data_IF_096321583913
#
_entry.id   IF_096321583913
#
_cell.length_a   1.000
_cell.length_b   1.000
_cell.length_c   1.000
_cell.angle_alpha   90.00
_cell.angle_beta   90.00
_cell.angle_gamma   90.00
#
_symmetry.space_group_name_H-M   'P 1'
#
loop_
_entity.id
_entity.type
_entity.pdbx_description
1 polymer ?
#
# COMPACT_ATOMS: atom_id res chain seq x y z
N UNK A 1 19.01 -32.63 -3.42
CA UNK A 1 18.00 -33.56 -3.21
C UNK A 1 16.72 -32.75 -2.66
N UNK A 2 17.30 -31.22 -1.88
CA UNK A 2 16.26 -30.61 -1.23
C UNK A 2 15.60 -29.57 -2.05
N UNK A 3 15.95 -29.25 -3.77
CA UNK A 3 15.35 -28.76 -4.23
C UNK A 3 14.33 -29.68 -4.98
N UNK A 4 14.28 -30.68 -5.05
CA UNK A 4 13.01 -32.07 -6.07
C UNK A 4 12.38 -32.02 -5.11
N UNK A 5 12.45 -32.22 -3.42
CA UNK A 5 11.26 -32.01 -2.55
C UNK A 5 10.56 -30.84 -2.39
N UNK A 6 11.05 -30.00 -2.76
CA UNK A 6 10.80 -28.51 -2.80
C UNK A 6 9.70 -28.46 -3.89
N UNK A 7 10.32 -28.83 -5.34
CA UNK A 7 9.42 -28.63 -6.14
C UNK A 7 8.07 -29.69 -6.20
N UNK A 8 8.12 -30.79 -5.34
CA UNK A 8 7.29 -31.28 -5.37
C UNK A 8 6.15 -31.22 -4.05
N UNK A 9 6.34 -30.32 -3.86
CA UNK A 9 5.68 -29.51 -2.70
C UNK A 9 4.57 -28.71 -3.29
N UNK A 10 5.65 -27.70 -4.13
CA UNK A 10 5.23 -26.72 -4.61
C UNK A 10 3.91 -27.07 -5.66
N UNK A 11 4.17 -28.32 -6.41
CA UNK A 11 3.29 -29.12 -7.35
C UNK A 11 1.95 -29.72 -6.87
N UNK A 12 2.21 -29.78 -5.72
CA UNK A 12 1.34 -30.07 -4.70
C UNK A 12 -0.04 -29.29 -4.41
N UNK A 13 0.81 -27.96 -4.24
CA UNK A 13 0.41 -26.63 -4.02
C UNK A 13 -0.93 -26.46 -5.11
N UNK A 14 -0.13 -26.25 -6.19
CA UNK A 14 -0.60 -26.14 -7.60
C UNK A 14 -1.70 -26.77 -7.84
N UNK A 15 -1.71 -28.35 -7.99
CA UNK A 15 -2.55 -29.26 -8.03
C UNK A 15 -4.03 -29.52 -7.30
N UNK A 16 -3.72 -28.80 -5.60
CA UNK A 16 -4.75 -28.10 -5.21
C UNK A 16 -5.49 -27.06 -5.84
N UNK A 17 -4.60 -26.23 -5.92
CA UNK A 17 -5.42 -25.10 -6.92
C UNK A 17 -6.12 -25.05 -8.39
N UNK A 18 -5.60 -26.07 -8.99
CA UNK A 18 -6.35 -26.38 -10.19
C UNK A 18 -7.54 -27.00 -9.93
N UNK A 19 -7.61 -27.99 -9.13
CA UNK A 19 -8.40 -29.23 -8.41
C UNK A 19 -9.51 -28.43 -7.93
N UNK A 20 -9.29 -27.04 -7.37
CA UNK A 20 -10.28 -25.98 -6.76
C UNK A 20 -10.68 -25.12 -7.77
N UNK A 21 -10.68 -25.29 -8.60
CA UNK A 21 -10.76 -24.26 -10.20
C UNK A 21 -11.05 -25.35 -10.87
N UNK A 22 -11.66 -26.65 -10.57
CA UNK A 22 -12.37 -27.49 -11.44
C UNK A 22 -11.04 -27.75 -12.89
N UNK A 23 -10.47 -28.49 -12.82
CA UNK A 23 -9.40 -28.51 -13.41
C UNK A 23 -8.38 -29.83 -12.93
N UNK A 24 -9.42 -30.55 -13.14
CA UNK A 24 -8.92 -32.16 -12.58
C UNK A 24 -8.59 -32.97 -13.62
N UNK A 25 -7.95 -33.44 -13.22
CA UNK A 25 -7.04 -34.75 -14.54
C UNK A 25 -5.99 -34.47 -14.57
N UNK A 26 -5.17 -32.93 -14.67
CA UNK A 26 -4.05 -33.02 -15.19
C UNK A 26 -2.82 -33.99 -13.91
N UNK A 27 -2.63 -34.83 -14.09
CA UNK A 27 -1.36 -36.01 -13.80
C UNK A 27 0.10 -35.48 -14.00
N UNK A 28 0.01 -34.13 -14.51
CA UNK A 28 1.50 -33.44 -14.54
C UNK A 28 2.94 -33.18 -14.02
N UNK A 29 2.31 -34.45 -12.74
CA UNK A 29 3.46 -34.24 -11.94
C UNK A 29 4.89 -34.81 -12.81
N UNK A 30 4.63 -35.18 -13.47
CA UNK A 30 6.51 -35.56 -14.12
C UNK A 30 6.59 -35.04 -15.83
N UNK A 31 5.46 -34.81 -16.17
CA UNK A 31 5.39 -33.82 -17.60
C UNK A 31 5.45 -32.10 -17.61
N UNK A 32 5.95 -31.38 -16.80
CA UNK A 32 5.45 -30.08 -17.00
C UNK A 32 6.69 -29.98 -17.95
N UNK A 33 6.29 -29.07 -19.12
CA UNK A 33 7.45 -27.95 -19.94
C UNK A 33 6.42 -28.06 -21.24
N UNK A 34 7.22 -26.53 -21.91
CA UNK A 34 6.64 -26.44 -23.06
C UNK A 34 6.65 -27.60 -24.30
N UNK A 35 7.57 -27.93 -24.14
CA UNK A 35 7.31 -29.53 -25.45
C UNK A 35 6.40 -30.78 -25.04
N UNK A 36 5.60 -30.53 -23.78
CA UNK A 36 4.85 -31.49 -23.12
C UNK A 36 3.06 -31.09 -23.87
N UNK A 37 2.25 -31.50 -24.56
CA UNK A 37 1.16 -30.84 -25.59
C UNK A 37 0.40 -30.72 -24.21
N UNK A 38 0.05 -31.51 -23.04
CA UNK A 38 -1.03 -31.52 -21.97
C UNK A 38 -0.75 -30.51 -21.28
N UNK A 39 0.52 -30.07 -21.20
CA UNK A 39 0.99 -29.21 -20.21
C UNK A 39 0.17 -27.56 -21.28
N UNK A 40 0.99 -27.16 -22.17
CA UNK A 40 0.30 -25.72 -23.04
C UNK A 40 -1.38 -26.14 -23.20
N UNK A 41 -2.43 -27.29 -23.61
CA UNK A 41 -3.32 -27.67 -23.71
C UNK A 41 -4.09 -27.22 -21.89
N UNK A 42 -3.06 -27.23 -20.87
CA UNK A 42 -3.65 -26.84 -19.34
C UNK A 42 -3.42 -25.41 -19.50
N UNK A 43 -2.62 -24.80 -20.31
CA UNK A 43 -2.10 -23.06 -20.21
C UNK A 43 -3.18 -22.76 -21.06
N UNK A 44 -3.25 -23.20 -22.08
CA UNK A 44 -4.35 -22.54 -23.10
C UNK A 44 -6.26 -22.39 -22.93
N UNK A 45 -6.28 -23.30 -21.77
CA UNK A 45 -8.28 -23.80 -21.30
C UNK A 45 -7.89 -22.56 -19.95
N UNK A 46 -6.74 -22.53 -19.10
CA UNK A 46 -6.61 -20.99 -17.97
C UNK A 46 -6.45 -20.00 -18.96
N UNK A 47 -6.25 -19.76 -19.61
CA UNK A 47 -5.89 -18.69 -20.94
C UNK A 47 -7.06 -18.25 -21.55
N UNK A 48 -8.27 -19.11 -21.81
CA UNK A 48 -9.27 -19.08 -22.75
C UNK A 48 -10.12 -18.96 -21.38
N UNK A 49 -10.20 -19.17 -20.07
CA UNK A 49 -11.03 -18.50 -19.15
C UNK A 49 -10.90 -17.51 -19.06
N UNK A 50 -9.66 -16.92 -18.33
CA UNK A 50 -9.36 -15.86 -18.11
C UNK A 50 -10.06 -14.50 -19.42
N UNK A 51 -9.71 -14.80 -20.71
CA UNK A 51 -10.00 -14.08 -21.69
C UNK A 51 -11.48 -14.24 -21.33
N UNK A 52 -12.64 -15.51 -21.29
CA UNK A 52 -14.04 -14.94 -20.87
C UNK A 52 -14.69 -14.31 -19.55
N UNK A 53 -13.82 -14.22 -18.81
CA UNK A 53 -13.86 -13.44 -17.50
C UNK A 53 -13.93 -12.03 -17.59
N UNK A 54 -12.86 -11.41 -18.98
CA UNK A 54 -12.60 -10.22 -18.46
C UNK A 54 -11.37 -9.95 -18.01
N UNK A 55 -10.19 -10.09 -18.04
CA UNK A 55 -9.15 -10.11 -17.34
C UNK A 55 -8.18 -9.75 -18.39
N UNK A 56 -8.67 -9.35 -19.73
CA UNK A 56 -7.81 -9.26 -20.83
C UNK A 56 -8.37 -7.72 -20.89
N UNK A 57 -7.70 -6.60 -21.23
CA UNK A 57 -8.10 -5.36 -21.80
C UNK A 57 -8.54 -4.94 -23.26
N UNK A 58 -8.67 -6.31 -24.03
CA UNK A 58 -8.38 -6.39 -25.55
C UNK A 58 -9.76 -6.35 -25.91
N UNK A 59 -10.33 -5.36 -26.70
CA UNK A 59 -11.18 -4.39 -26.93
C UNK A 59 -12.50 -5.40 -27.60
N UNK A 60 -13.90 -5.22 -26.76
CA UNK A 60 -14.59 -7.03 -27.41
C UNK A 60 -15.10 -7.31 -28.76
N UNK A 61 -14.15 -6.99 -29.33
CA UNK A 61 -14.55 -6.82 -31.39
C UNK A 61 -13.24 -7.74 -31.53
N UNK A 62 -13.11 -9.13 -31.00
CA UNK A 62 -12.74 -10.13 -32.29
C UNK A 62 -12.21 -11.35 -31.29
N UNK A 63 -13.05 -12.48 -31.08
CA UNK A 63 -12.19 -13.71 -30.16
C UNK A 63 -11.52 -14.12 -31.20
N UNK A 64 -9.98 -13.22 -30.79
CA UNK A 64 -8.52 -13.83 -31.01
C UNK A 64 -8.29 -14.90 -30.51
N UNK A 65 -8.29 -15.97 -30.34
CA UNK A 65 -7.95 -17.09 -29.55
C UNK A 65 -6.75 -16.83 -28.77
N UNK A 66 -6.21 -16.29 -27.49
CA UNK A 66 -5.36 -15.74 -26.89
C UNK A 66 -4.34 -16.68 -26.81
N UNK A 67 -4.45 -18.01 -26.35
CA UNK A 67 -2.95 -18.66 -25.61
C UNK A 67 -3.59 -20.31 -26.93
N UNK A 68 -2.94 -20.92 -27.83
CA UNK A 68 -3.04 -21.97 -28.32
C UNK A 68 -2.28 -23.10 -27.98
N UNK A 69 -2.90 -23.73 -27.65
CA UNK A 69 -1.60 -25.63 -27.36
C UNK A 69 -1.02 -25.90 -28.34
N UNK A 70 -1.64 -26.14 -29.67
CA UNK A 70 -1.52 -26.16 -30.98
C UNK A 70 -0.26 -27.66 -30.98
N UNK A 71 -0.65 -28.95 -32.15
CA UNK A 71 -0.53 -29.79 -31.98
C UNK A 71 0.56 -30.55 -33.55
N UNK A 72 0.94 -29.38 -34.02
CA UNK A 72 1.80 -29.21 -35.26
C UNK A 72 3.64 -28.76 -35.12
N UNK A 73 4.29 -29.16 -36.07
CA UNK A 73 6.01 -28.86 -36.09
C UNK A 73 5.95 -27.32 -35.62
N UNK A 74 6.53 -26.63 -34.66
CA UNK A 74 6.73 -25.47 -34.75
C UNK A 74 5.51 -24.65 -33.75
N UNK A 75 4.81 -25.81 -32.90
CA UNK A 75 3.27 -25.28 -32.59
C UNK A 75 3.85 -24.87 -30.52
N UNK A 76 5.04 -25.53 -30.78
CA UNK A 76 5.80 -25.00 -28.86
C UNK A 76 6.23 -23.13 -29.22
N UNK A 77 7.33 -23.15 -30.39
CA UNK A 77 7.56 -21.52 -30.98
C UNK A 77 6.34 -20.60 -31.11
N UNK A 78 5.29 -21.14 -31.51
CA UNK A 78 3.67 -20.39 -31.38
C UNK A 78 3.00 -20.22 -30.02
N UNK A 79 2.88 -21.12 -29.19
CA UNK A 79 2.56 -21.39 -28.26
C UNK A 79 3.48 -20.34 -26.94
N UNK A 80 4.88 -20.12 -27.11
CA UNK A 80 5.83 -19.63 -26.51
C UNK A 80 5.95 -17.83 -26.58
N UNK A 81 5.29 -17.72 -28.04
CA UNK A 81 5.33 -16.70 -28.42
C UNK A 81 4.11 -15.48 -27.79
N UNK A 82 2.69 -16.47 -28.08
CA UNK A 82 1.26 -15.52 -27.43
C UNK A 82 1.45 -15.83 -25.99
N UNK A 83 2.23 -16.85 -25.19
CA UNK A 83 2.32 -16.65 -23.71
C UNK A 83 3.08 -15.43 -23.08
N UNK A 84 3.98 -15.08 -23.74
CA UNK A 84 4.78 -13.92 -23.86
C UNK A 84 3.98 -12.65 -23.91
N UNK A 85 3.01 -12.56 -24.57
CA UNK A 85 1.94 -11.57 -24.57
C UNK A 85 0.99 -11.58 -23.91
N UNK A 86 0.62 -12.53 -23.33
CA UNK A 86 -0.62 -12.85 -22.79
C UNK A 86 0.26 -12.58 -20.87
N UNK A 87 1.25 -13.12 -20.69
CA UNK A 87 2.16 -12.28 -19.21
C UNK A 87 1.88 -11.06 -19.11
N UNK A 88 2.37 -10.67 -20.47
CA UNK A 88 2.59 -8.70 -20.00
C UNK A 88 1.31 -7.91 -20.19
N UNK A 89 0.34 -8.74 -20.88
CA UNK A 89 -0.92 -8.05 -20.91
C UNK A 89 -1.43 -8.47 -19.50
N UNK A 90 -1.41 -9.81 -18.36
CA UNK A 90 -1.76 -9.60 -17.19
C UNK A 90 -0.91 -9.59 -16.63
N UNK A 91 0.42 -8.74 -16.75
CA UNK A 91 1.18 -7.44 -15.72
C UNK A 91 2.28 -8.75 -14.57
N UNK A 92 2.38 -10.18 -15.08
CA UNK A 92 3.11 -11.13 -14.66
C UNK A 92 4.44 -10.39 -14.48
N UNK A 93 4.82 -10.71 -12.44
CA UNK A 93 5.72 -9.92 -12.35
C UNK A 93 6.96 -10.80 -11.93
N UNK A 94 6.68 -12.17 -12.75
CA UNK A 94 7.90 -12.96 -12.48
C UNK A 94 8.97 -12.68 -13.91
N UNK A 95 9.89 -11.62 -13.72
CA UNK A 95 10.49 -11.22 -14.96
C UNK A 95 11.32 -12.77 -15.95
N UNK A 96 11.79 -13.07 -15.07
CA UNK A 96 12.37 -14.73 -16.30
C UNK A 96 11.27 -15.25 -17.04
N UNK A 97 10.18 -15.26 -16.98
CA UNK A 97 9.09 -15.80 -17.54
C UNK A 97 8.77 -14.86 -18.76
N UNK A 98 8.51 -13.10 -18.24
CA UNK A 98 8.35 -12.07 -19.11
C UNK A 98 9.53 -11.18 -19.78
N UNK A 99 10.78 -11.89 -20.03
CA UNK A 99 12.27 -11.69 -20.22
C UNK A 99 12.37 -12.22 -21.57
N UNK A 100 13.09 -12.21 -22.25
CA UNK A 100 13.28 -11.30 -23.77
C UNK A 100 14.12 -13.82 -23.85
N UNK A 101 14.11 -14.33 -23.16
CA UNK A 101 14.34 -15.49 -23.09
C UNK A 101 13.22 -16.57 -22.42
N UNK A 102 11.73 -16.25 -22.46
CA UNK A 102 10.81 -17.64 -21.77
C UNK A 102 11.17 -18.65 -22.18
N UNK A 103 11.49 -18.92 -23.44
CA UNK A 103 11.51 -20.29 -23.83
C UNK A 103 12.82 -21.23 -23.11
N UNK A 104 13.93 -20.39 -22.58
CA UNK A 104 14.75 -20.78 -21.63
C UNK A 104 14.18 -21.50 -20.55
N UNK A 105 14.02 -20.53 -19.91
CA UNK A 105 13.20 -20.30 -18.59
C UNK A 105 11.82 -21.62 -18.21
N UNK A 106 11.16 -21.53 -19.60
CA UNK A 106 10.24 -22.65 -19.03
C UNK A 106 10.83 -24.02 -19.55
N UNK A 107 11.68 -24.18 -19.76
CA UNK A 107 12.48 -25.77 -19.57
C UNK A 107 12.84 -26.43 -18.23
N UNK A 108 12.86 -25.10 -17.29
CA UNK A 108 12.94 -25.52 -15.41
C UNK A 108 11.36 -26.06 -15.11
N UNK A 109 11.43 -26.87 -14.55
CA UNK A 109 10.19 -27.35 -13.82
C UNK A 109 9.60 -26.64 -12.68
N UNK A 110 10.28 -25.58 -12.03
CA UNK A 110 10.16 -24.78 -11.18
C UNK A 110 9.97 -23.16 -11.92
N UNK A 111 9.91 -23.24 -13.00
CA UNK A 111 9.12 -21.66 -14.14
C UNK A 111 7.59 -22.33 -14.42
N UNK A 112 8.04 -23.53 -14.52
CA UNK A 112 6.40 -23.80 -15.14
C UNK A 112 5.35 -24.09 -14.02
N UNK A 113 6.07 -24.10 -12.80
CA UNK A 113 5.44 -24.21 -11.60
C UNK A 113 4.85 -22.98 -11.17
N UNK A 114 5.60 -21.99 -11.19
CA UNK A 114 5.52 -20.50 -11.11
C UNK A 114 4.66 -20.24 -12.21
N UNK A 115 4.61 -20.61 -13.03
CA UNK A 115 3.44 -19.93 -14.24
C UNK A 115 2.22 -20.19 -13.80
N UNK A 116 2.14 -21.86 -13.81
CA UNK A 116 0.57 -22.23 -13.39
C UNK A 116 0.06 -21.73 -12.10
N UNK A 117 1.65 -21.20 -11.50
CA UNK A 117 0.46 -20.56 -9.77
C UNK A 117 -0.16 -19.25 -10.19
N UNK A 118 0.86 -18.67 -11.04
CA UNK A 118 -0.08 -17.35 -11.48
C UNK A 118 -1.16 -17.36 -12.38
N UNK A 119 -1.26 -18.30 -13.71
CA UNK A 119 -2.56 -18.59 -13.68
C UNK A 119 -3.62 -18.82 -13.23
N UNK A 120 -3.58 -19.56 -12.12
CA UNK A 120 -4.35 -20.10 -10.97
C UNK A 120 -5.33 -18.84 -10.37
N UNK A 121 -3.88 -17.93 -9.85
CA UNK A 121 -4.17 -16.28 -9.23
C UNK A 121 -5.00 -15.72 -9.73
N UNK A 122 -4.47 -15.82 -10.84
CA UNK A 122 -4.85 -14.72 -12.17
C UNK A 122 -6.30 -14.63 -12.04
N UNK A 123 -6.75 -16.25 -12.44
CA UNK A 123 -8.24 -17.20 -12.69
C UNK A 123 -8.89 -17.42 -11.30
N UNK A 124 -8.74 -17.14 -10.26
CA UNK A 124 -9.41 -16.76 -8.99
C UNK A 124 -9.15 -15.42 -8.84
N UNK A 125 -8.70 -14.26 -8.74
CA UNK A 125 -8.80 -13.07 -8.60
C UNK A 125 -10.10 -12.63 -10.40
N UNK A 126 -10.10 -13.08 -11.42
CA UNK A 126 -10.60 -12.49 -12.21
C UNK A 126 -12.16 -13.46 -11.94
N UNK A 127 -12.37 -14.31 -11.34
CA UNK A 127 -13.70 -14.92 -10.56
C UNK A 127 -14.24 -14.58 -9.58
N UNK A 128 -13.17 -13.97 -8.70
CA UNK A 128 -13.49 -12.98 -7.26
C UNK A 128 -14.14 -11.57 -8.07
N UNK A 129 -13.52 -10.81 -9.22
CA UNK A 129 -13.67 -9.21 -9.62
C UNK A 129 -14.73 -9.65 -10.15
N UNK A 130 -15.74 -11.05 -11.06
CA UNK A 130 -16.66 -11.15 -11.43
C UNK A 130 -17.93 -11.26 -10.66
N UNK A 131 -17.51 -11.69 -9.71
CA UNK A 131 -18.68 -12.47 -8.39
C UNK A 131 -19.04 -11.21 -7.51
N UNK A 132 -18.03 -10.14 -7.11
CA UNK A 132 -17.84 -8.95 -6.69
C UNK A 132 -19.13 -8.10 -6.80
N UNK A 133 -19.39 -7.70 -8.41
CA UNK A 133 -20.34 -7.27 -8.11
C UNK A 133 -21.93 -7.81 -7.77
N UNK A 134 -21.77 -9.11 -7.78
CA UNK A 134 -23.28 -10.07 -7.67
C UNK A 134 -23.40 -10.10 -6.19
N UNK A 135 -22.64 -10.18 -5.34
CA UNK A 135 -21.87 -9.98 -4.48
C UNK A 135 -22.69 -8.82 -3.19
N UNK A 136 -22.24 -7.06 -4.39
CA UNK A 136 -22.95 -6.09 -4.24
C UNK A 136 -24.50 -5.95 -4.38
N UNK A 137 -25.04 -6.67 -5.26
CA UNK A 137 -26.75 -6.45 -5.87
C UNK A 137 -27.31 -7.43 -4.92
N UNK A 138 -26.74 -8.19 -4.23
CA UNK A 138 -27.87 -8.92 -3.15
C UNK A 138 -28.40 -8.37 -2.05
N UNK A 139 -30.20 -7.99 -2.24
CA UNK A 139 -30.54 -7.82 -0.79
C UNK A 139 -30.51 -9.02 -0.16
N UNK A 140 -29.52 -9.13 0.73
CA UNK A 140 -29.35 -9.89 2.14
C UNK A 140 -30.84 -10.40 2.91
N UNK A 141 -31.43 -11.19 3.19
CA UNK A 141 -32.58 -10.82 3.50
C UNK A 141 -31.89 -10.85 5.34
N UNK A 142 -32.96 -9.65 5.99
CA UNK A 142 -32.75 -9.52 7.73
C UNK A 142 -32.23 -10.79 8.60
N UNK A 143 -31.44 -11.08 8.96
CA UNK A 143 -31.16 -11.70 9.89
C UNK A 143 -31.36 -11.23 11.15
N UNK A 144 -31.45 -11.18 11.92
CA UNK A 144 -31.95 -11.58 13.00
C UNK A 144 -31.68 -10.44 13.80
N UNK A 145 -32.44 -9.93 14.73
CA UNK A 145 -32.52 -9.14 15.82
C UNK A 145 -31.48 -8.80 16.85
N UNK A 146 -30.56 -7.92 17.12
CA UNK A 146 -29.50 -7.51 18.17
C UNK A 146 -29.80 -6.25 17.68
N UNK A 147 -30.29 -5.29 19.05
CA UNK A 147 -31.01 -4.24 18.39
C UNK A 147 -29.22 -2.85 19.39
N UNK A 148 -28.32 -3.97 20.11
CA UNK A 148 -27.66 -3.02 21.09
C UNK A 148 -26.21 -2.98 20.68
N UNK A 149 -25.94 -4.28 19.20
CA UNK A 149 -24.32 -3.95 19.08
C UNK A 149 -23.84 -2.85 17.76
N UNK A 150 -24.99 -2.74 17.17
CA UNK A 150 -25.24 -1.92 15.75
C UNK A 150 -24.49 -0.47 16.21
N UNK A 151 -24.83 0.11 16.93
CA UNK A 151 -24.56 1.59 17.55
C UNK A 151 -23.16 1.57 18.06
N UNK A 152 -22.86 0.58 18.56
CA UNK A 152 -21.38 1.21 18.56
C UNK A 152 -20.58 0.93 17.58
N UNK A 153 -20.45 -0.23 16.75
CA UNK A 153 -20.04 -0.32 15.19
C UNK A 153 -19.85 1.25 14.54
N UNK A 154 -21.00 1.49 14.60
CA UNK A 154 -22.01 2.64 13.73
C UNK A 154 -21.11 4.23 14.31
N UNK A 155 -20.72 4.52 15.75
CA UNK A 155 -20.45 5.41 16.60
C UNK A 155 -18.67 5.49 16.24
N UNK A 156 -18.18 4.31 16.20
CA UNK A 156 -16.84 4.32 15.77
C UNK A 156 -16.82 4.30 13.86
N UNK A 157 -17.59 3.76 13.15
CA UNK A 157 -17.49 4.53 11.60
C UNK A 157 -17.54 6.05 11.75
N UNK A 158 -18.52 6.96 12.73
CA UNK A 158 -18.24 8.17 12.47
C UNK A 158 -17.41 9.02 13.01
N UNK A 159 -16.66 7.95 13.94
CA UNK A 159 -15.45 8.69 14.55
C UNK A 159 -13.88 8.55 13.22
N UNK A 160 -14.53 7.62 13.00
CA UNK A 160 -13.66 7.23 11.78
C UNK A 160 -13.15 8.15 10.25
N UNK A 161 -14.92 8.58 10.18
CA UNK A 161 -15.13 9.90 9.16
C UNK A 161 -14.47 11.13 9.19
N UNK A 162 -14.64 11.26 10.73
CA UNK A 162 -14.56 12.46 11.67
C UNK A 162 -13.10 12.61 11.50
N UNK A 163 -12.22 11.63 11.54
CA UNK A 163 -10.39 11.52 11.76
C UNK A 163 -9.67 11.85 10.37
N UNK A 164 -10.63 11.11 9.33
CA UNK A 164 -9.88 11.10 7.76
C UNK A 164 -10.53 11.99 7.41
N UNK A 165 -11.31 13.16 7.69
CA UNK A 165 -12.20 14.70 7.21
C UNK A 165 -13.49 14.26 6.19
N UNK A 166 -13.75 13.37 6.27
CA UNK A 166 -14.81 12.97 5.12
C UNK A 166 -16.19 13.91 5.50
N UNK A 167 -17.09 14.13 4.68
CA UNK A 167 -18.23 14.34 5.18
C UNK A 167 -18.99 14.15 5.78
N UNK A 168 -19.51 14.04 6.93
CA UNK A 168 -20.48 14.02 8.58
C UNK A 168 -21.78 13.00 7.86
N UNK A 169 -21.93 11.87 7.97
CA UNK A 169 -22.65 10.87 7.47
C UNK A 169 -24.07 11.17 8.23
N UNK A 170 -25.23 11.32 7.69
CA UNK A 170 -26.40 11.50 8.47
C UNK A 170 -26.47 10.66 9.26
N UNK A 171 -27.59 11.44 10.56
CA UNK A 171 -27.75 10.60 11.67
C UNK A 171 -28.74 9.31 11.45
N UNK A 172 -28.47 8.34 12.22
CA UNK A 172 -29.14 6.89 12.07
C UNK A 172 -28.70 6.14 10.31
N UNK A 173 -28.15 6.70 9.96
CA UNK A 173 -27.44 6.08 8.64
C UNK A 173 -26.93 4.50 9.20
N UNK A 174 -27.44 3.54 8.83
CA UNK A 174 -27.12 1.93 8.86
C UNK A 174 -25.24 1.97 8.62
N UNK A 175 -24.82 0.67 9.49
CA UNK A 175 -23.22 0.56 9.55
C UNK A 175 -23.03 0.51 8.15
N UNK A 176 -23.73 -0.37 7.51
CA UNK A 176 -23.42 -1.04 5.85
C UNK A 176 -23.43 0.22 5.24
N UNK A 177 -24.42 1.32 5.08
CA UNK A 177 -24.24 1.94 4.11
C UNK A 177 -22.78 3.03 4.30
N UNK A 178 -22.22 3.57 5.69
CA UNK A 178 -21.20 4.14 6.19
C UNK A 178 -19.90 3.18 5.45
N UNK A 179 -20.12 2.02 5.82
CA UNK A 179 -18.88 0.87 5.52
C UNK A 179 -19.02 0.90 3.44
N UNK A 180 -19.73 1.50 3.01
CA UNK A 180 -19.67 1.47 1.36
C UNK A 180 -19.52 2.78 1.14
N UNK A 181 -20.21 3.93 2.12
CA UNK A 181 -19.12 5.45 1.52
C UNK A 181 -17.67 5.86 1.86
N UNK A 182 -17.09 4.48 3.35
CA UNK A 182 -15.75 4.31 3.10
C UNK A 182 -14.68 3.87 2.08
N UNK A 183 -15.99 2.44 1.67
CA UNK A 183 -15.32 1.93 0.81
C UNK A 183 -15.58 2.36 -0.61
N UNK A 184 -16.13 3.48 -1.19
CA UNK A 184 -15.77 3.81 -2.14
C UNK A 184 -14.42 4.80 -2.21
N UNK A 185 -13.75 3.80 -4.10
CA UNK A 185 -12.56 3.67 -4.34
C UNK A 185 -11.56 5.26 -4.46
N UNK A 186 -12.97 5.88 -4.79
CA UNK A 186 -12.28 7.07 -5.15
C UNK A 186 -11.90 8.31 -4.29
N UNK A 187 -12.79 7.84 -2.95
CA UNK A 187 -12.86 8.61 -1.60
C UNK A 187 -11.46 8.16 -0.78
N UNK A 188 -10.87 6.64 -1.22
CA UNK A 188 -9.95 5.97 -0.39
C UNK A 188 -8.37 6.45 -0.66
N UNK A 189 -8.42 6.34 -2.41
CA UNK A 189 -7.79 7.01 -3.01
C UNK A 189 -6.76 7.79 -2.85
N UNK A 190 -7.60 8.55 -3.16
CA UNK A 190 -7.61 9.90 -2.90
C UNK A 190 -7.51 10.61 -1.09
N UNK A 191 -7.63 10.17 -0.28
CA UNK A 191 -7.43 9.99 1.12
C UNK A 191 -6.07 9.27 1.65
N UNK A 192 -5.51 8.49 0.56
CA UNK A 192 -4.23 7.56 0.73
C UNK A 192 -3.49 8.10 0.14
N UNK A 193 -3.62 9.04 -0.70
CA UNK A 193 -2.47 10.21 -1.58
C UNK A 193 -2.29 11.06 -0.94
N UNK A 194 -3.38 11.55 -0.12
CA UNK A 194 -3.29 13.12 1.04
C UNK A 194 -2.26 12.69 1.89
N UNK A 195 -2.54 10.88 2.75
CA UNK A 195 -1.62 10.76 4.00
C UNK A 195 -0.31 10.55 3.77
N UNK A 196 -0.47 9.61 2.66
CA UNK A 196 1.19 9.48 1.58
C UNK A 196 2.26 10.88 1.36
N UNK A 197 1.38 12.42 1.08
CA UNK A 197 2.07 13.47 0.88
C UNK A 197 2.28 14.02 2.26
N UNK A 198 1.08 14.04 3.05
CA UNK A 198 1.91 14.18 4.36
C UNK A 198 2.86 13.40 5.21
N UNK A 199 3.12 12.86 5.02
CA UNK A 199 4.07 11.80 5.23
C UNK A 199 5.28 12.03 4.74
N UNK A 200 5.87 12.18 3.19
CA UNK A 200 6.66 12.69 2.84
C UNK A 200 7.52 14.31 2.98
N UNK A 201 5.84 15.28 3.74
CA UNK A 201 6.18 16.09 4.09
C UNK A 201 7.35 16.30 5.15
N UNK A 202 6.46 15.60 6.58
CA UNK A 202 7.46 15.90 7.53
C UNK A 202 8.43 15.07 7.45
N UNK A 203 8.99 13.54 6.84
CA UNK A 203 9.71 13.41 6.71
C UNK A 203 11.10 13.74 5.90
N UNK A 204 10.71 14.65 4.59
CA UNK A 204 11.73 15.64 4.65
C UNK A 204 11.91 16.85 5.24
N UNK A 205 11.09 17.08 5.85
CA UNK A 205 11.25 18.30 6.88
C UNK A 205 12.58 17.54 8.24
N UNK A 206 11.84 16.60 8.65
CA UNK A 206 12.74 16.08 9.79
C UNK A 206 14.29 15.81 9.39
N UNK A 207 14.21 15.16 7.66
CA UNK A 207 15.33 14.83 7.61
C UNK A 207 16.09 16.30 7.43
N UNK A 208 15.71 17.65 6.64
CA UNK A 208 16.30 18.98 6.42
C UNK A 208 16.71 19.18 7.91
N UNK A 209 15.83 18.82 8.63
CA UNK A 209 16.70 19.68 10.08
C UNK A 209 17.46 19.16 10.42
N UNK A 210 17.81 17.44 10.82
CA UNK A 210 18.90 16.59 10.82
C UNK A 210 19.80 17.64 9.89
N UNK A 211 20.36 17.69 9.15
CA UNK A 211 21.08 18.21 7.93
C UNK A 211 21.43 19.13 8.32
N UNK A 212 20.39 20.33 8.83
CA UNK A 212 20.66 21.48 9.16
C UNK A 212 21.88 21.63 11.01
N UNK A 213 21.26 20.76 11.50
CA UNK A 213 21.70 20.17 12.99
C UNK A 213 22.96 19.58 12.29
N UNK A 214 23.16 19.14 11.89
CA UNK A 214 24.40 18.44 11.32
C UNK A 214 25.74 19.58 11.04
N UNK A 215 25.27 20.32 9.72
CA UNK A 215 26.05 21.22 9.47
C UNK A 215 26.07 22.10 10.44
N UNK A 216 25.33 22.74 11.05
CA UNK A 216 25.53 23.62 12.36
C UNK A 216 27.29 23.85 13.26
N UNK A 217 27.30 21.74 12.99
CA UNK A 217 28.69 21.74 14.07
C UNK A 217 29.74 21.96 13.11
N UNK A 218 29.81 21.43 11.81
CA UNK A 218 30.51 21.90 10.78
C UNK A 218 31.03 23.15 10.33
N UNK A 219 30.22 24.76 10.59
CA UNK A 219 30.27 25.59 10.88
C UNK A 219 31.29 26.13 10.54
N UNK A 220 31.86 25.77 11.97
CA UNK A 220 33.50 26.59 11.84
C UNK A 220 34.62 25.97 10.79
N UNK A 221 34.63 24.55 11.04
CA UNK A 221 35.21 24.51 9.50
C UNK A 221 34.76 24.96 8.05
N UNK A 222 33.49 25.33 7.72
CA UNK A 222 32.98 25.88 6.13
C UNK A 222 33.52 27.55 6.85
N UNK A 223 33.08 27.94 7.54
CA UNK A 223 33.56 29.65 8.17
C UNK A 223 34.80 29.56 8.14
N UNK A 224 35.75 28.71 8.77
CA UNK A 224 37.50 29.27 8.28
C UNK A 224 37.75 28.72 6.94
N UNK A 225 37.30 28.06 6.01
CA UNK A 225 37.62 27.86 4.86
C UNK A 225 37.06 29.16 3.95
N UNK A 226 35.73 30.21 4.69
CA UNK A 226 35.34 31.32 3.79
C UNK A 226 35.62 32.12 4.13
N UNK A 227 36.09 32.13 5.25
CA UNK A 227 36.57 33.81 6.00
C UNK A 227 37.81 34.03 6.85
N UNK A 228 38.26 32.45 6.65
CA UNK A 228 39.51 32.63 7.55
C UNK A 228 39.42 32.49 8.69
N UNK A 229 40.61 32.94 9.27
CA UNK A 229 40.29 32.42 10.63
C UNK A 229 39.90 33.59 11.73
N UNK A 230 38.61 33.06 12.14
CA UNK A 230 37.76 34.21 12.80
C UNK A 230 37.88 33.91 14.26
N UNK A 231 38.50 35.24 15.32
CA UNK A 231 38.88 34.88 16.38
C UNK A 231 37.49 34.57 17.53
N UNK A 232 37.76 33.66 18.03
CA UNK A 232 36.75 33.49 19.00
C UNK A 232 36.11 34.28 19.84
N UNK A 233 34.98 34.22 19.47
CA UNK A 233 33.71 35.58 19.90
C UNK A 233 32.73 34.83 21.55
N UNK A 234 33.48 33.77 22.07
CA UNK A 234 32.40 33.65 23.13
C UNK A 234 33.78 32.57 23.87
N UNK A 235 34.32 33.22 24.81
CA UNK A 235 34.99 32.41 25.79
C UNK A 235 34.20 31.29 26.36
N UNK A 236 34.89 30.41 26.81
CA UNK A 236 34.30 28.88 27.31
C UNK A 236 33.67 29.85 28.56
N UNK A 237 32.39 29.16 29.20
CA UNK A 237 31.72 29.32 30.03
C UNK A 237 31.96 29.33 31.45
N UNK A 238 33.40 28.91 31.59
CA UNK A 238 34.41 29.07 32.91
C UNK A 238 35.62 30.04 33.23
N UNK A 239 35.09 31.32 32.04
CA UNK A 239 36.21 32.08 32.09
C UNK A 239 35.62 33.53 32.19
N UNK A 240 34.19 33.14 31.63
CA UNK A 240 33.90 34.67 32.06
C UNK A 240 32.88 34.90 33.89
N UNK A 241 34.05 35.64 34.29
CA UNK A 241 33.68 36.06 35.68
C UNK A 241 32.46 37.31 35.63
N UNK A 242 31.83 37.61 36.05
CA UNK A 242 30.54 38.35 35.68
C UNK A 242 30.60 38.81 36.95
N UNK A 243 31.08 40.67 36.58
CA UNK A 243 31.43 41.42 38.26
C UNK A 243 29.98 40.94 38.95
N UNK A 244 30.41 40.71 40.50
CA UNK A 244 28.77 40.93 41.63
C UNK A 244 28.69 42.45 41.49
N UNK A 245 27.14 42.36 40.95
CA UNK A 245 26.69 44.25 41.41
C UNK A 245 26.30 44.02 42.50
N UNK A 246 27.21 45.24 42.87
CA UNK A 246 26.68 45.62 44.70
C UNK A 246 25.00 45.58 45.12
N UNK A 247 24.97 44.78 45.85
CA UNK A 247 22.95 45.00 46.57
C UNK A 247 22.90 46.14 47.17
N UNK A 248 22.05 47.35 46.88
CA UNK A 248 21.56 49.13 47.79
C UNK A 248 20.00 48.57 48.38
N UNK A 249 20.33 48.28 49.41
CA UNK A 249 18.99 48.44 50.14
C UNK A 249 17.73 49.07 49.90
N UNK A 250 16.52 48.40 49.60
CA UNK A 250 15.43 49.51 48.40
C UNK A 250 14.84 50.01 49.25
N UNK A 251 14.80 50.50 50.86
CA UNK A 251 14.03 51.52 51.75
C UNK A 251 14.82 51.90 53.21
N UNK A 252 15.36 53.09 53.18
CA UNK A 252 14.86 54.39 54.07
C UNK A 252 15.11 55.20 53.38
N UNK A 253 14.26 56.13 54.19
CA UNK A 253 13.66 57.72 53.88
C UNK A 253 12.96 58.20 52.76
N UNK A 254 12.02 58.82 53.27
CA UNK A 254 10.93 59.26 52.90
C UNK A 254 11.00 60.08 51.83
N UNK A 255 10.16 60.73 51.01
CA UNK A 255 9.80 61.75 50.10
C UNK A 255 8.69 61.34 49.33
N UNK A 256 7.55 62.12 50.07
CA UNK A 256 6.39 61.69 49.28
C UNK A 256 6.01 62.42 47.55
N UNK A 257 4.87 62.14 46.82
CA UNK A 257 3.81 62.67 46.37
C UNK A 257 3.41 62.20 45.30
N UNK A 258 1.71 62.32 45.51
CA UNK A 258 0.85 62.05 45.23
C UNK A 258 0.70 61.51 43.31
N UNK A 259 -0.02 61.10 43.36
CA UNK A 259 -1.28 60.97 41.22
C UNK A 259 -0.45 59.31 40.92
N UNK A 260 -1.67 58.71 40.18
CA UNK A 260 -2.93 58.64 40.70
C UNK A 260 -3.96 57.32 40.40
N UNK A 261 -4.99 57.12 40.95
CA UNK A 261 -6.00 55.67 40.96
C UNK A 261 -6.45 55.39 39.42
N UNK A 262 -6.06 54.34 39.21
CA UNK A 262 -7.13 53.82 38.07
C UNK A 262 -7.59 52.39 38.62
N UNK A 263 -9.05 52.31 39.15
CA UNK A 263 -9.61 51.37 39.69
C UNK A 263 -10.43 50.12 38.36
N UNK A 264 -10.26 48.90 39.10
CA UNK A 264 -10.51 48.01 38.18
C UNK A 264 -11.70 47.23 39.08
N UNK A 265 -12.84 47.34 38.83
CA UNK A 265 -14.26 46.86 40.06
C UNK A 265 -14.64 45.70 39.77
N UNK A 266 -14.80 44.72 40.48
CA UNK A 266 -15.02 43.21 40.34
C UNK A 266 -15.95 43.29 41.39
N UNK A 267 -17.49 42.76 40.76
CA UNK A 267 -18.47 42.93 40.64
C UNK A 267 -18.59 41.13 41.85
N UNK A 268 -19.85 42.12 42.83
CA UNK A 268 -19.77 40.64 43.90
C UNK A 268 -21.15 40.11 43.51
N UNK A 269 -21.25 38.37 43.39
CA UNK A 269 -22.39 37.83 43.34
C UNK A 269 -22.81 38.07 44.40
N UNK A 270 -24.59 38.31 44.24
CA UNK A 270 -25.18 38.25 45.91
C UNK A 270 -25.16 36.86 45.67
N UNK A 271 -26.55 37.10 47.19
CA UNK A 271 -26.79 35.51 47.98
C UNK A 271 -28.27 35.40 47.28
#
# INVERSE_FOLDING_TARGET
MEGAEAEAREWVAVARDLQALGYEGFSGATSLGTSCPDFRALCARLAAELATLGALEREREESAEVLRAGDGPGAEEAFLRQLADLLRELHCPDRALCGGDCAAALRERGACLRLLRFLCSELQAARLLRLYPRLDSSPAPPCGEGAEEGDDVVQELVLTFQALGLPRPTPGTAASRLLWELHDKEALESLCQRLRDQYCCRRCLLLKRLDLTTSAFHWSDRAEVLMGNVPDRGGRPNELEAPMPSWQSRREDGGGRKAGRQSWGRKKKKK
#
